data_IF_889669662729
#
_entry.id   IF_889669662729
#
_cell.length_a   1.000
_cell.length_b   1.000
_cell.length_c   1.000
_cell.angle_alpha   90.00
_cell.angle_beta   90.00
_cell.angle_gamma   90.00
#
_symmetry.space_group_name_H-M   'P 1'
#
loop_
_entity.id
_entity.type
_entity.pdbx_description
1 polymer ?
#
# COMPACT_ATOMS: atom_id res chain seq x y z
N UNK A 1 13.94 13.95 -18.64
CA UNK A 1 13.76 13.56 -17.34
C UNK A 1 14.58 12.27 -16.81
N UNK A 2 15.55 12.19 -16.00
CA UNK A 2 16.36 10.83 -15.66
C UNK A 2 15.74 10.92 -14.13
N UNK A 3 14.83 10.20 -14.18
CA UNK A 3 14.57 9.99 -12.43
C UNK A 3 15.46 9.58 -11.62
N UNK A 4 15.97 9.28 -10.63
CA UNK A 4 17.12 8.63 -9.89
C UNK A 4 16.79 6.72 -9.76
N UNK A 5 17.64 6.28 -10.25
CA UNK A 5 17.77 4.53 -9.48
C UNK A 5 16.52 4.50 -8.42
N UNK A 6 17.17 4.95 -7.23
CA UNK A 6 16.28 5.21 -5.97
C UNK A 6 14.83 5.58 -5.96
N UNK A 7 14.42 6.66 -7.05
CA UNK A 7 13.19 6.62 -7.11
C UNK A 7 12.16 6.04 -7.56
N UNK A 8 12.97 5.17 -9.31
CA UNK A 8 12.25 4.52 -9.96
C UNK A 8 12.23 2.94 -9.05
N UNK A 9 12.49 3.05 -7.81
CA UNK A 9 12.66 1.75 -7.23
C UNK A 9 11.49 2.06 -6.07
N UNK A 10 11.24 2.81 -5.64
CA UNK A 10 10.51 3.19 -4.44
C UNK A 10 9.11 3.18 -5.40
N UNK A 11 9.06 4.11 -6.32
CA UNK A 11 7.68 4.10 -7.01
C UNK A 11 7.36 2.89 -7.61
N UNK A 12 8.34 1.72 -7.95
CA UNK A 12 7.34 0.55 -8.05
C UNK A 12 7.26 -0.44 -6.74
N UNK A 13 7.71 -0.12 -6.03
CA UNK A 13 7.49 -0.83 -4.65
C UNK A 13 5.97 -0.26 -4.09
N UNK A 14 6.01 0.67 -4.23
CA UNK A 14 4.70 1.56 -4.05
C UNK A 14 3.43 1.30 -4.90
N UNK A 15 3.44 0.82 -6.02
CA UNK A 15 2.86 0.19 -6.79
C UNK A 15 2.38 -1.16 -6.52
N UNK A 16 3.27 -1.91 -6.46
CA UNK A 16 3.08 -3.16 -5.75
C UNK A 16 2.69 -3.23 -4.30
N UNK A 17 2.38 -2.60 -3.95
CA UNK A 17 1.55 -2.81 -2.32
C UNK A 17 0.38 -2.14 -2.47
N UNK A 18 -0.25 -1.77 -3.74
CA UNK A 18 -1.07 -0.69 -4.06
C UNK A 18 -1.60 -1.98 -4.98
N UNK A 19 -1.36 -3.04 -5.50
CA UNK A 19 -1.76 -3.63 -6.35
C UNK A 19 -1.87 -5.32 -5.30
N UNK A 20 -0.59 -6.13 -5.17
CA UNK A 20 -0.47 -6.80 -4.47
C UNK A 20 -1.23 -7.93 -3.50
N UNK A 21 -2.15 -6.87 -3.14
CA UNK A 21 -2.71 -7.24 -1.61
C UNK A 21 -4.58 -7.66 -2.23
N UNK A 22 -4.85 -6.86 -3.34
CA UNK A 22 -5.67 -7.48 -4.24
C UNK A 22 -5.37 -8.74 -5.15
N UNK A 23 -4.42 -9.21 -5.42
CA UNK A 23 -3.74 -10.16 -5.99
C UNK A 23 -3.83 -11.39 -5.38
N UNK A 24 -3.43 -10.61 -3.97
CA UNK A 24 -2.81 -12.61 -3.41
C UNK A 24 -4.60 -12.56 -2.12
N UNK A 25 -5.25 -11.60 -1.68
CA UNK A 25 -6.17 -11.72 -0.85
C UNK A 25 -7.99 -11.30 -1.29
N UNK A 26 -7.46 -11.14 -2.79
CA UNK A 26 -9.16 -10.97 -3.42
C UNK A 26 -9.38 -12.55 -4.00
N UNK A 27 -9.80 -13.76 -3.22
CA UNK A 27 -9.81 -15.21 -3.48
C UNK A 27 -10.59 -15.88 -2.64
N UNK A 28 -11.18 -17.08 -2.87
CA UNK A 28 -12.13 -18.02 -1.94
C UNK A 28 -11.56 -18.47 -0.97
N UNK A 29 -10.49 -18.28 -0.87
CA UNK A 29 -9.63 -18.55 0.37
C UNK A 29 -9.17 -17.31 1.61
N UNK A 30 -9.43 -15.91 1.01
CA UNK A 30 -9.45 -14.92 2.24
C UNK A 30 -11.11 -14.24 2.29
N UNK A 31 -10.88 -13.12 1.30
CA UNK A 31 -11.89 -12.47 1.16
C UNK A 31 -13.21 -13.18 1.30
N UNK A 32 -13.04 -14.44 0.27
CA UNK A 32 -14.63 -14.66 0.02
C UNK A 32 -14.83 -16.05 0.99
N UNK A 33 -13.72 -16.45 1.88
CA UNK A 33 -13.60 -17.75 2.52
C UNK A 33 -15.28 -17.93 3.40
N UNK A 34 -16.26 -18.76 3.33
CA UNK A 34 -17.31 -19.32 3.76
C UNK A 34 -17.08 -19.35 5.00
N UNK A 35 -16.14 -20.29 5.61
CA UNK A 35 -15.72 -20.26 6.36
C UNK A 35 -15.29 -19.55 7.71
N UNK A 36 -14.80 -17.84 7.21
CA UNK A 36 -14.50 -17.03 8.33
C UNK A 36 -15.38 -16.36 8.96
N UNK A 37 -15.34 -16.07 9.90
CA UNK A 37 -16.42 -14.65 10.31
C UNK A 37 -16.51 -13.85 10.17
N UNK A 38 -17.73 -12.79 9.66
CA UNK A 38 -17.61 -11.52 9.20
C UNK A 38 -16.73 -10.52 9.51
N UNK A 39 -16.32 -10.58 10.88
CA UNK A 39 -15.30 -9.62 11.67
C UNK A 39 -13.93 -10.27 10.75
N UNK A 40 -13.25 -11.36 10.55
CA UNK A 40 -11.69 -11.68 9.56
C UNK A 40 -12.01 -11.16 8.41
N UNK A 41 -13.35 -11.12 7.76
CA UNK A 41 -13.21 -10.49 6.66
C UNK A 41 -13.12 -9.21 6.47
N UNK A 42 -13.82 -8.41 7.48
CA UNK A 42 -13.38 -7.12 7.86
C UNK A 42 -12.27 -6.71 7.90
N UNK A 43 -11.29 -7.10 8.97
CA UNK A 43 -10.22 -7.29 9.29
C UNK A 43 -9.46 -6.93 7.85
N UNK A 44 -9.38 -8.35 7.27
CA UNK A 44 -8.68 -8.85 5.76
C UNK A 44 -9.07 -7.53 4.69
N UNK A 45 -10.25 -6.89 4.66
CA UNK A 45 -10.45 -5.91 3.80
C UNK A 45 -9.66 -4.45 4.28
N UNK A 46 -9.86 -4.29 5.66
CA UNK A 46 -8.99 -3.20 6.43
C UNK A 46 -7.79 -2.98 5.64
N UNK A 47 -6.96 -4.33 5.85
CA UNK A 47 -5.65 -4.36 5.74
C UNK A 47 -5.21 -4.15 4.30
N UNK A 48 -5.75 -4.92 3.66
CA UNK A 48 -5.69 -4.27 2.05
C UNK A 48 -6.11 -2.95 1.58
N UNK A 49 -7.22 -1.77 2.23
CA UNK A 49 -7.16 -0.71 2.43
C UNK A 49 -5.80 0.16 3.02
N UNK A 50 -5.11 -0.33 4.05
CA UNK A 50 -4.36 0.32 4.76
C UNK A 50 -3.17 0.42 4.13
N UNK A 51 -3.02 -0.83 3.44
CA UNK A 51 -1.40 -1.14 2.67
C UNK A 51 -1.91 -0.49 1.16
N UNK A 52 -2.89 -0.22 0.78
CA UNK A 52 -3.18 1.03 -0.40
C UNK A 52 -2.95 2.57 -0.27
N UNK A 53 -3.77 2.94 1.05
CA UNK A 53 -3.58 4.30 1.64
C UNK A 53 -2.29 4.94 2.31
N UNK A 54 -1.80 4.02 2.89
CA UNK A 54 -0.22 3.86 3.71
C UNK A 54 0.49 4.58 2.84
N UNK A 55 0.83 4.07 1.45
CA UNK A 55 1.80 4.95 0.29
C UNK A 55 1.59 5.87 0.11
N UNK A 56 0.68 6.33 -0.01
CA UNK A 56 -0.03 8.19 -0.30
C UNK A 56 0.37 8.81 0.41
N UNK A 57 1.15 8.62 1.77
CA UNK A 57 1.13 9.69 2.73
C UNK A 57 2.29 9.68 2.90
N UNK A 58 3.29 8.56 2.26
CA UNK A 58 5.19 9.08 2.34
C UNK A 58 5.32 9.96 1.49
N UNK A 59 4.47 10.59 0.38
CA UNK A 59 5.30 11.08 -0.70
C UNK A 59 4.63 12.91 0.14
N UNK A 60 4.36 13.40 1.10
CA UNK A 60 4.33 14.87 2.02
C UNK A 60 5.96 14.98 2.30
N UNK A 61 6.48 15.63 0.49
CA UNK A 61 8.07 16.10 0.91
C UNK A 61 7.79 17.93 1.53
N UNK A 62 7.85 17.70 2.34
CA UNK A 62 7.72 19.05 3.32
C UNK A 62 8.20 20.40 2.20
N UNK A 63 7.78 20.86 1.54
CA UNK A 63 8.52 21.94 0.76
C UNK A 63 9.40 23.30 1.48
N UNK A 64 9.41 23.10 2.87
CA UNK A 64 9.84 24.43 3.34
C UNK A 64 11.17 23.93 3.98
N UNK A 65 11.98 22.97 3.95
CA UNK A 65 13.38 22.81 4.80
C UNK A 65 14.69 23.44 4.06
N UNK A 66 14.88 25.02 4.14
CA UNK A 66 15.76 25.75 4.35
C UNK A 66 16.80 25.80 5.11
N UNK A 67 18.25 25.27 4.86
CA UNK A 67 19.43 24.91 5.60
C UNK A 67 19.29 25.89 6.66
N UNK A 68 19.93 25.90 7.68
CA UNK A 68 20.72 26.55 8.77
C UNK A 68 20.53 25.63 10.39
N UNK A 69 21.53 24.99 10.75
CA UNK A 69 22.51 24.22 11.96
C UNK A 69 22.24 22.98 12.57
#
# INVERSE_FOLDING_TARGET
MKLPLGRWLISLVALLALIGPYGADWNETHLFNPHWSPHAKFHDAQTMLLGTFCPSTSSARNPGGSGVA
#
